data_IF_319520083765
#
_entry.id   IF_319520083765
#
_cell.length_a   1.000
_cell.length_b   1.000
_cell.length_c   1.000
_cell.angle_alpha   90.00
_cell.angle_beta   90.00
_cell.angle_gamma   90.00
#
_symmetry.space_group_name_H-M   'P 1'
#
loop_
_entity.id
_entity.type
_entity.pdbx_description
1 polymer ?
#
# COMPACT_ATOMS: atom_id res chain seq x y z
N UNK A 1 73.67 9.45 29.62
CA UNK A 1 73.29 9.30 30.91
C UNK A 1 72.90 10.43 31.54
N UNK A 2 71.63 11.02 32.18
CA UNK A 2 71.02 11.79 33.16
C UNK A 2 69.64 11.27 33.54
N UNK A 3 69.91 10.23 34.60
CA UNK A 3 68.49 10.32 35.50
C UNK A 3 68.24 11.32 36.31
N UNK A 4 66.72 11.62 36.17
CA UNK A 4 66.08 13.28 36.86
C UNK A 4 64.86 12.15 37.18
N UNK A 5 64.41 11.52 38.09
CA UNK A 5 63.81 12.09 38.91
C UNK A 5 62.07 11.92 39.26
N UNK A 6 61.77 10.66 39.58
CA UNK A 6 60.04 10.70 39.80
C UNK A 6 59.65 11.66 41.03
N UNK A 7 59.02 12.47 40.32
CA UNK A 7 57.58 12.98 41.73
C UNK A 7 55.95 12.45 41.20
N UNK A 8 55.74 11.78 42.30
CA UNK A 8 54.92 11.53 42.61
C UNK A 8 53.80 12.35 43.18
N UNK A 9 52.69 12.71 41.77
CA UNK A 9 51.25 13.97 42.28
C UNK A 9 50.89 12.74 42.31
N UNK A 10 49.67 12.93 43.28
CA UNK A 10 48.12 12.06 43.21
C UNK A 10 47.46 12.96 42.84
N UNK A 11 46.52 12.93 41.89
CA UNK A 11 45.58 13.82 41.44
C UNK A 11 44.47 12.90 41.11
N UNK A 12 43.49 13.01 41.84
CA UNK A 12 42.23 12.43 42.26
C UNK A 12 41.27 12.90 40.73
N UNK A 13 41.07 11.55 40.23
CA UNK A 13 40.95 11.56 38.75
C UNK A 13 39.43 11.47 39.83
N UNK A 14 38.57 13.08 38.97
CA UNK A 14 36.75 13.09 39.12
C UNK A 14 36.48 11.83 37.91
N UNK A 15 35.74 11.17 38.38
CA UNK A 15 34.51 10.18 37.03
C UNK A 15 33.37 10.87 36.38
N UNK A 16 34.00 11.72 35.65
CA UNK A 16 33.49 12.35 34.51
C UNK A 16 32.58 11.15 33.71
N UNK A 17 31.17 11.41 34.11
CA UNK A 17 30.12 10.43 33.50
C UNK A 17 30.36 10.75 32.27
N UNK A 18 31.01 10.18 31.33
CA UNK A 18 30.68 10.49 29.82
C UNK A 18 29.04 9.49 29.70
N UNK A 19 27.77 10.81 29.10
CA UNK A 19 26.54 10.41 28.51
C UNK A 19 27.16 9.98 27.41
N UNK A 20 27.02 8.99 26.85
CA UNK A 20 26.91 8.34 25.46
C UNK A 20 25.62 9.09 25.24
N UNK A 21 25.40 10.19 24.11
CA UNK A 21 24.00 10.26 23.32
C UNK A 21 23.56 9.02 23.01
N UNK A 22 22.75 8.38 23.14
CA UNK A 22 22.22 7.37 22.42
C UNK A 22 21.48 8.03 21.44
N UNK A 23 22.30 7.80 20.54
CA UNK A 23 20.83 7.87 18.82
C UNK A 23 19.98 6.81 18.94
N UNK A 24 19.11 7.09 19.60
CA UNK A 24 17.94 6.51 18.96
C UNK A 24 17.87 6.65 17.49
N UNK A 25 17.92 6.22 16.42
CA UNK A 25 17.77 5.89 15.31
C UNK A 25 16.21 5.44 15.11
N UNK A 26 15.00 6.13 15.03
CA UNK A 26 13.70 5.63 14.82
C UNK A 26 13.89 4.88 13.66
N UNK A 27 13.90 3.70 13.06
CA UNK A 27 13.68 3.48 11.98
C UNK A 27 12.73 4.69 11.06
N UNK A 28 13.25 5.31 10.20
CA UNK A 28 12.81 6.10 9.20
C UNK A 28 12.11 4.94 8.41
N UNK A 29 10.64 4.89 8.82
CA UNK A 29 9.81 4.15 7.47
C UNK A 29 9.58 5.07 6.49
N UNK A 30 10.12 4.53 5.57
CA UNK A 30 10.63 5.21 4.28
C UNK A 30 9.21 5.21 3.53
N UNK A 31 8.43 6.28 3.92
CA UNK A 31 7.08 7.11 3.30
C UNK A 31 7.61 7.39 2.16
N UNK A 32 6.83 7.83 1.25
CA UNK A 32 7.63 8.53 0.16
C UNK A 32 7.45 9.87 0.61
N UNK A 33 8.27 10.59 -0.63
CA UNK A 33 8.62 12.11 0.39
C UNK A 33 7.25 12.80 0.17
N UNK A 34 7.13 13.91 1.19
CA UNK A 34 5.55 14.63 0.68
C UNK A 34 5.79 15.37 -0.59
N UNK A 35 6.18 15.23 -1.21
CA UNK A 35 6.64 15.94 -2.42
C UNK A 35 5.64 14.79 -3.25
N UNK A 36 6.08 13.71 -3.43
CA UNK A 36 5.49 12.24 -4.22
C UNK A 36 4.45 12.32 -4.01
N UNK A 37 3.86 12.54 -2.48
CA UNK A 37 2.78 12.08 -1.74
C UNK A 37 2.09 13.20 -2.59
N UNK A 38 1.86 14.40 -2.77
CA UNK A 38 1.26 15.92 -3.26
C UNK A 38 1.31 15.38 -4.23
N UNK A 39 2.21 14.75 -5.13
CA UNK A 39 2.24 14.51 -7.06
C UNK A 39 1.09 13.10 -6.98
N UNK A 40 1.15 12.15 -6.56
CA UNK A 40 -0.25 11.11 -6.17
C UNK A 40 -1.35 11.96 -5.99
N UNK A 41 -1.51 12.68 -4.79
CA UNK A 41 -2.98 13.18 -4.97
C UNK A 41 -3.14 13.76 -6.02
N UNK A 42 -2.37 14.61 -6.28
CA UNK A 42 -2.48 15.25 -7.67
C UNK A 42 -2.95 14.42 -9.00
N UNK A 43 -2.55 13.02 -9.12
CA UNK A 43 -3.52 12.35 -10.10
C UNK A 43 -4.86 11.83 -9.83
N UNK A 44 -4.66 11.66 -8.47
CA UNK A 44 -5.91 10.77 -8.22
C UNK A 44 -6.91 12.38 -8.37
N UNK A 45 -6.80 13.38 -8.41
CA UNK A 45 -7.61 14.10 -8.91
C UNK A 45 -7.73 14.51 -9.91
N UNK A 46 -6.75 14.04 -10.69
CA UNK A 46 -6.72 14.97 -12.23
C UNK A 46 -7.77 13.28 -12.75
N UNK A 47 -7.87 12.30 -12.45
CA UNK A 47 -8.45 11.03 -12.95
C UNK A 47 -9.74 11.27 -12.56
N UNK A 48 -9.91 11.31 -11.51
CA UNK A 48 -11.53 11.73 -10.32
C UNK A 48 -12.30 12.74 -11.35
N UNK A 49 -11.70 13.49 -11.70
CA UNK A 49 -12.41 15.00 -12.85
C UNK A 49 -12.58 14.34 -13.87
N UNK A 50 -11.72 13.58 -14.58
CA UNK A 50 -11.55 13.55 -15.74
C UNK A 50 -12.90 12.23 -16.24
N UNK A 51 -12.76 11.20 -15.26
CA UNK A 51 -14.01 10.28 -15.22
C UNK A 51 -15.46 10.24 -14.25
N UNK A 52 -15.43 11.55 -13.62
CA UNK A 52 -16.69 11.93 -12.77
C UNK A 52 -16.78 10.41 -11.55
N UNK A 53 -15.41 10.43 -11.07
CA UNK A 53 -15.50 9.65 -10.08
C UNK A 53 -14.91 9.91 -9.25
N UNK A 54 -16.01 9.86 -7.59
CA UNK A 54 -15.19 10.64 -6.33
C UNK A 54 -13.68 10.04 -5.78
N UNK A 55 -13.15 11.14 -5.76
CA UNK A 55 -11.79 10.90 -5.04
C UNK A 55 -11.49 10.33 -3.96
N UNK A 56 -12.43 10.28 -3.12
CA UNK A 56 -12.28 8.95 -1.81
C UNK A 56 -12.06 8.10 -1.80
N UNK A 57 -13.42 7.67 -3.41
CA UNK A 57 -13.33 6.12 -3.76
C UNK A 57 -12.68 5.81 -4.23
N UNK A 58 -12.09 6.58 -5.30
CA UNK A 58 -10.62 6.17 -6.24
C UNK A 58 -9.31 5.99 -4.94
N UNK A 59 -9.14 6.50 -4.30
CA UNK A 59 -7.90 6.18 -3.53
C UNK A 59 -8.64 5.29 -2.55
N UNK A 60 -9.45 5.04 -2.00
CA UNK A 60 -9.79 3.92 -0.99
C UNK A 60 -9.48 2.30 -1.86
N UNK A 61 -9.83 2.42 -3.32
CA UNK A 61 -9.59 1.24 -4.15
C UNK A 61 -8.12 0.90 -4.43
N UNK A 62 -7.56 1.87 -4.76
CA UNK A 62 -6.00 2.03 -4.93
C UNK A 62 -5.29 1.31 -3.81
N UNK A 63 -5.80 1.99 -2.26
CA UNK A 63 -5.23 1.63 -0.90
C UNK A 63 -5.58 -0.16 -0.93
N UNK A 64 -6.93 -0.75 -1.23
CA UNK A 64 -6.69 -1.89 -1.01
C UNK A 64 -6.47 -3.05 -2.38
N UNK A 65 -6.28 -2.44 -3.16
CA UNK A 65 -5.67 -3.39 -4.45
C UNK A 65 -3.99 -3.40 -4.20
N UNK A 66 -3.48 -2.16 -3.71
CA UNK A 66 -2.02 -2.45 -3.94
C UNK A 66 -1.29 -1.42 -2.58
N UNK A 67 -2.20 -1.10 -1.37
CA UNK A 67 -1.74 0.43 -0.69
C UNK A 67 -0.96 1.21 -1.16
N UNK A 68 -1.85 1.66 -2.54
CA UNK A 68 -1.03 2.87 -3.02
C UNK A 68 0.02 2.46 -3.95
N UNK A 69 0.70 1.48 -4.06
CA UNK A 69 1.96 1.02 -4.55
C UNK A 69 1.93 0.12 -6.15
N UNK A 70 2.50 0.53 -6.93
CA UNK A 70 2.75 0.50 -8.41
C UNK A 70 3.17 -0.91 -8.92
N UNK A 71 3.95 -1.20 -8.46
CA UNK A 71 4.97 -2.63 -8.05
C UNK A 71 5.90 -2.41 -9.22
N UNK A 72 6.51 -1.12 -9.42
CA UNK A 72 7.09 -1.01 -10.41
C UNK A 72 6.64 -1.44 -12.02
N UNK A 73 5.70 -1.27 -12.20
CA UNK A 73 5.39 -1.42 -13.13
C UNK A 73 4.91 -3.54 -13.62
N UNK A 74 5.48 -4.00 -12.78
CA UNK A 74 5.74 -5.40 -12.62
C UNK A 74 4.02 -6.16 -12.37
N UNK A 75 3.90 -7.36 -12.75
CA UNK A 75 2.68 -7.82 -12.58
C UNK A 75 2.14 -9.06 -11.32
N UNK A 76 1.45 -8.73 -10.66
CA UNK A 76 1.06 -9.66 -9.73
C UNK A 76 0.60 -10.80 -10.40
N UNK A 77 0.28 -12.05 -9.84
CA UNK A 77 0.13 -13.41 -10.20
C UNK A 77 -0.96 -14.03 -10.73
N UNK A 78 -2.02 -12.92 -10.89
CA UNK A 78 -2.93 -13.26 -12.37
C UNK A 78 -2.72 -12.29 -13.36
N UNK A 79 -1.57 -11.76 -13.25
CA UNK A 79 -1.30 -10.43 -14.55
C UNK A 79 -1.59 -9.36 -14.00
N UNK A 80 -1.98 -8.67 -13.11
CA UNK A 80 -2.52 -7.23 -12.40
C UNK A 80 -1.46 -6.38 -12.79
N UNK A 81 -1.65 -5.40 -12.83
CA UNK A 81 -0.38 -4.06 -13.25
C UNK A 81 -0.70 -2.98 -12.55
N UNK A 82 0.45 -1.94 -11.76
CA UNK A 82 0.29 -0.76 -11.65
C UNK A 82 -0.90 -0.50 -10.41
N UNK A 83 -0.91 0.60 -9.73
CA UNK A 83 -1.33 0.86 -8.04
C UNK A 83 -3.19 0.44 -8.31
N UNK A 84 -3.84 0.49 -9.09
CA UNK A 84 -5.25 0.28 -9.32
C UNK A 84 -5.23 -1.31 -9.77
N UNK A 85 -4.04 -1.95 -10.02
CA UNK A 85 -4.33 -3.40 -10.50
C UNK A 85 -5.56 -4.06 -11.76
N UNK A 86 -5.04 -2.88 -12.86
CA UNK A 86 -5.57 -3.19 -14.02
C UNK A 86 -4.90 -4.82 -14.56
N UNK A 87 -5.99 -5.81 -14.82
CA UNK A 87 -5.88 -6.83 -15.11
C UNK A 87 -5.70 -7.39 -16.49
N UNK A 88 -4.71 -8.30 -17.27
CA UNK A 88 -5.02 -8.91 -18.59
C UNK A 88 -4.48 -10.24 -18.23
N UNK A 89 -5.10 -11.25 -18.15
CA UNK A 89 -5.56 -12.59 -18.26
C UNK A 89 -6.75 -13.21 -19.12
N UNK A 90 -6.74 -14.41 -19.70
CA UNK A 90 -7.49 -14.57 -20.60
C UNK A 90 -9.25 -14.68 -19.62
N UNK A 91 -9.30 -14.64 -18.04
CA UNK A 91 -10.70 -14.58 -17.93
C UNK A 91 -11.12 -13.30 -17.45
N UNK A 92 -10.18 -11.44 -17.62
CA UNK A 92 -10.06 -10.48 -17.40
C UNK A 92 -9.43 -9.78 -18.11
N UNK A 93 -10.15 -8.69 -18.67
CA UNK A 93 -9.31 -7.93 -19.58
C UNK A 93 -9.46 -6.12 -19.11
N UNK A 94 -9.16 -5.61 -18.09
CA UNK A 94 -9.59 -4.60 -17.89
C UNK A 94 -8.75 -3.54 -18.03
N UNK A 95 -7.13 -3.88 -18.36
CA UNK A 95 -5.94 -3.40 -18.75
C UNK A 95 -6.50 -2.85 -20.16
N UNK A 96 -7.11 -3.78 -20.67
CA UNK A 96 -7.51 -3.56 -22.59
C UNK A 96 -8.64 -3.01 -22.54
N UNK A 97 -9.83 -3.03 -21.59
CA UNK A 97 -11.04 -1.93 -21.58
C UNK A 97 -10.61 -0.72 -21.22
N UNK A 98 -9.18 -0.46 -20.10
CA UNK A 98 -8.76 1.35 -19.83
C UNK A 98 -7.58 1.68 -20.94
N UNK A 99 -7.30 0.46 -21.46
CA UNK A 99 -6.73 1.12 -23.11
C UNK A 99 -7.83 2.15 -24.04
N UNK A 100 -8.14 0.81 -24.46
CA UNK A 100 -9.74 1.39 -25.18
C UNK A 100 -10.37 2.65 -25.17
N UNK A 101 -10.85 2.99 -23.46
CA UNK A 101 -11.72 3.70 -23.15
C UNK A 101 -10.59 5.37 -23.12
N UNK A 102 -9.38 4.98 -22.12
CA UNK A 102 -8.49 5.88 -22.28
C UNK A 102 -7.51 6.62 -23.25
N UNK A 103 -7.68 6.05 -24.41
CA UNK A 103 -6.43 6.11 -25.64
C UNK A 103 -5.06 5.73 -25.43
N UNK A 104 -4.86 5.32 -23.46
CA UNK A 104 -3.67 5.57 -23.41
C UNK A 104 -2.92 4.08 -23.49
N UNK A 105 -1.39 3.52 -24.17
CA UNK A 105 -1.33 2.58 -24.58
C UNK A 105 -1.53 1.20 -23.42
N UNK A 106 -1.39 0.39 -23.54
CA UNK A 106 -1.25 -0.96 -22.67
C UNK A 106 0.18 -0.71 -22.10
N UNK A 107 1.23 -0.16 -22.57
CA UNK A 107 2.54 -0.47 -22.13
C UNK A 107 2.98 0.61 -20.76
N UNK A 108 1.92 2.14 -21.20
CA UNK A 108 2.15 3.66 -20.38
C UNK A 108 0.78 2.62 -19.26
N UNK A 109 -0.03 2.09 -19.20
CA UNK A 109 -1.07 1.81 -18.23
C UNK A 109 -0.01 0.91 -17.32
N UNK A 110 0.98 0.17 -17.57
CA UNK A 110 1.33 -1.02 -17.41
C UNK A 110 2.64 -0.20 -16.23
N UNK A 111 3.41 0.87 -16.45
CA UNK A 111 4.52 1.35 -15.93
C UNK A 111 4.33 2.68 -15.40
N UNK A 112 3.25 3.27 -15.91
CA UNK A 112 3.38 5.18 -15.19
C UNK A 112 2.03 4.77 -14.48
N UNK A 113 2.37 5.58 -13.21
CA UNK A 113 1.42 5.54 -11.80
C UNK A 113 0.12 6.12 -12.45
N UNK A 114 0.42 7.60 -13.11
CA UNK A 114 -0.68 8.34 -13.65
C UNK A 114 -1.38 7.59 -14.11
N UNK A 115 -1.19 7.41 -15.42
CA UNK A 115 -1.55 6.56 -16.24
C UNK A 115 -2.58 5.36 -15.69
N UNK A 116 -2.15 4.46 -14.74
CA UNK A 116 -2.64 3.29 -14.41
C UNK A 116 -3.88 4.01 -13.38
N UNK A 117 -3.56 4.90 -12.54
CA UNK A 117 -5.14 5.95 -12.01
C UNK A 117 -6.29 6.10 -13.08
N UNK A 118 -5.57 6.64 -14.03
CA UNK A 118 -6.96 7.26 -15.28
C UNK A 118 -7.84 6.02 -15.62
N UNK A 119 -6.71 4.75 -15.98
CA UNK A 119 -7.15 3.41 -16.10
C UNK A 119 -7.94 2.85 -15.32
N UNK A 120 -7.88 3.09 -13.96
CA UNK A 120 -8.85 2.41 -12.88
C UNK A 120 -10.09 3.27 -13.14
N UNK A 121 -10.03 4.98 -12.87
CA UNK A 121 -10.63 5.40 -12.70
C UNK A 121 -12.36 5.40 -13.88
N UNK A 122 -11.37 5.24 -15.27
CA UNK A 122 -12.19 4.55 -16.52
C UNK A 122 -13.07 3.81 -16.59
N UNK A 123 -12.54 2.66 -15.70
CA UNK A 123 -13.32 1.37 -15.64
C UNK A 123 -14.55 1.68 -14.59
N UNK A 124 -14.37 2.74 -13.58
CA UNK A 124 -15.30 2.53 -12.71
C UNK A 124 -16.10 3.33 -13.42
N UNK A 125 -15.82 4.32 -13.93
CA UNK A 125 -16.91 5.14 -14.49
C UNK A 125 -17.93 4.43 -15.61
N UNK A 126 -16.98 3.46 -16.73
CA UNK A 126 -17.72 2.70 -17.10
C UNK A 126 -18.61 1.74 -16.26
N UNK A 127 -18.64 0.93 -15.14
CA UNK A 127 -19.48 0.48 -14.42
C UNK A 127 -20.36 1.17 -14.19
N UNK A 128 -20.45 2.28 -13.90
CA UNK A 128 -21.20 3.36 -13.23
C UNK A 128 -22.02 3.66 -14.19
N UNK A 129 -21.94 4.05 -15.24
CA UNK A 129 -22.29 4.19 -16.62
C UNK A 129 -22.94 2.71 -16.90
N UNK A 130 -22.71 2.43 -17.06
CA UNK A 130 -23.78 0.74 -17.27
C UNK A 130 -24.45 0.66 -16.43
N UNK A 131 -24.26 0.58 -15.22
CA UNK A 131 -25.40 0.20 -14.27
C UNK A 131 -26.49 1.17 -14.06
N UNK A 132 -26.38 2.77 -14.11
CA UNK A 132 -27.18 3.64 -14.06
C UNK A 132 -28.08 4.07 -15.83
N UNK A 133 -27.52 2.87 -16.58
CA UNK A 133 -27.95 3.18 -17.83
C UNK A 133 -27.91 4.41 -18.25
N UNK A 134 -26.63 4.82 -18.42
CA UNK A 134 -26.31 6.42 -19.12
C UNK A 134 -26.69 7.62 -18.51
N UNK A 135 -27.19 7.62 -17.22
CA UNK A 135 -27.68 8.32 -16.22
C UNK A 135 -26.22 9.28 -15.63
N UNK A 136 -26.18 10.48 -15.90
CA UNK A 136 -25.07 11.11 -15.11
C UNK A 136 -24.35 10.61 -14.25
N UNK A 137 -23.36 10.28 -13.86
CA UNK A 137 -22.51 9.95 -11.93
C UNK A 137 -23.03 10.92 -11.26
N UNK A 138 -23.03 10.02 -10.12
CA UNK A 138 -23.82 10.79 -8.55
C UNK A 138 -22.31 10.92 -8.20
N UNK A 139 -22.31 12.49 -7.49
CA UNK A 139 -21.26 13.02 -6.73
C UNK A 139 -20.90 12.44 -5.60
N UNK A 140 -22.26 11.35 -4.72
CA UNK A 140 -22.57 10.66 -3.82
C UNK A 140 -21.54 9.66 -3.96
N UNK A 141 -20.85 9.44 -3.14
CA UNK A 141 -20.00 8.04 -3.44
C UNK A 141 -20.68 6.73 -2.73
N UNK A 142 -21.65 6.85 -2.04
CA UNK A 142 -22.77 5.70 -1.26
C UNK A 142 -23.83 5.50 -3.14
N UNK A 143 -23.37 5.90 -4.28
CA UNK A 143 -24.40 5.05 -5.23
C UNK A 143 -23.26 5.11 -5.92
N UNK A 144 -22.31 4.51 -5.93
CA UNK A 144 -21.20 3.77 -6.77
C UNK A 144 -20.80 2.29 -6.17
N UNK A 145 -21.71 1.86 -5.25
CA UNK A 145 -21.31 0.04 -4.39
C UNK A 145 -21.47 -1.21 -5.52
N UNK A 146 -22.35 -1.16 -6.13
CA UNK A 146 -22.11 -1.58 -7.47
C UNK A 146 -21.08 -1.75 -8.59
N UNK A 147 -20.45 -0.78 -8.45
CA UNK A 147 -19.60 -0.40 -9.66
C UNK A 147 -18.38 -0.71 -9.17
N UNK A 148 -18.39 -0.57 -7.23
CA UNK A 148 -17.37 -1.33 -6.74
C UNK A 148 -16.95 -2.61 -6.68
N UNK A 149 -17.86 -3.30 -6.77
CA UNK A 149 -18.38 -4.87 -6.51
C UNK A 149 -18.05 -5.46 -7.64
N UNK A 150 -18.18 -4.80 -9.08
CA UNK A 150 -17.51 -5.13 -10.52
C UNK A 150 -16.06 -4.73 -10.41
N UNK A 151 -15.60 -3.82 -10.03
CA UNK A 151 -14.13 -3.14 -9.44
C UNK A 151 -13.22 -4.60 -9.50
N UNK A 152 -13.50 -5.14 -8.17
CA UNK A 152 -12.89 -6.17 -7.70
C UNK A 152 -12.43 -7.48 -8.50
N UNK A 153 -13.89 -7.64 -9.91
CA UNK A 153 -13.45 -8.65 -10.53
C UNK A 153 -13.49 -10.11 -9.85
N UNK A 154 -14.04 -10.36 -9.06
CA UNK A 154 -14.20 -11.80 -8.10
C UNK A 154 -15.83 -12.33 -8.90
N UNK A 155 -15.70 -13.85 -8.79
CA UNK A 155 -16.85 -14.33 -9.42
C UNK A 155 -17.67 -14.48 -8.58
N UNK A 156 -17.99 -14.57 -7.30
CA UNK A 156 -19.07 -14.56 -5.82
C UNK A 156 -19.49 -13.11 -5.73
N UNK A 157 -20.69 -13.16 -5.70
CA UNK A 157 -20.85 -12.02 -5.35
C UNK A 157 -21.02 -11.70 -3.63
N UNK A 158 -20.57 -12.34 -2.89
CA UNK A 158 -20.05 -12.35 -1.73
C UNK A 158 -19.02 -11.84 -1.30
N UNK A 159 -18.05 -12.77 -2.19
CA UNK A 159 -16.39 -11.49 -2.32
C UNK A 159 -16.67 -10.00 -2.99
N UNK A 160 -17.29 -9.66 -3.75
CA UNK A 160 -17.76 -8.26 -4.37
C UNK A 160 -18.10 -7.45 -3.48
N UNK A 161 -19.14 -8.29 -2.69
CA UNK A 161 -19.83 -7.37 -1.28
C UNK A 161 -18.97 -7.10 -0.39
N UNK A 162 -17.87 -8.12 0.53
CA UNK A 162 -16.78 -7.82 1.15
C UNK A 162 -15.95 -7.09 -0.21
N UNK A 163 -15.39 -7.02 -0.87
CA UNK A 163 -14.79 -6.16 -0.91
C UNK A 163 -15.31 -4.52 -1.29
N UNK A 164 -16.15 -4.48 -1.63
CA UNK A 164 -16.61 -3.00 -1.39
C UNK A 164 -17.59 -2.46 -0.14
N UNK A 165 -17.26 -3.48 0.65
CA UNK A 165 -17.54 -2.92 2.26
C UNK A 165 -16.42 -2.62 3.00
N UNK A 166 -15.18 -3.21 2.67
CA UNK A 166 -13.85 -2.80 2.86
C UNK A 166 -13.73 -1.73 2.26
N UNK A 167 -13.68 -0.82 0.86
CA UNK A 167 -13.64 0.15 0.58
C UNK A 167 -14.53 1.12 0.84
N UNK A 168 -15.74 0.75 1.39
CA UNK A 168 -16.12 1.95 2.09
C UNK A 168 -16.11 2.42 3.51
N UNK A 169 -15.80 1.01 4.24
CA UNK A 169 -15.15 1.29 5.68
C UNK A 169 -13.81 2.38 5.36
N UNK A 170 -13.16 2.56 4.47
CA UNK A 170 -12.13 2.89 4.50
C UNK A 170 -12.47 4.64 4.88
N UNK A 171 -13.33 5.21 3.74
CA UNK A 171 -13.93 5.98 3.44
C UNK A 171 -14.39 6.76 5.17
N UNK A 172 -15.33 5.59 4.79
CA UNK A 172 -16.06 5.92 6.41
C UNK A 172 -15.25 6.30 8.22
N UNK A 173 -14.40 5.93 8.02
CA UNK A 173 -13.56 5.68 9.04
C UNK A 173 -12.15 6.89 9.07
N UNK A 174 -12.51 7.61 7.58
CA UNK A 174 -11.76 8.82 7.33
C UNK A 174 -9.54 8.65 7.79
N UNK A 175 -9.62 7.31 7.09
CA UNK A 175 -8.59 6.86 6.85
C UNK A 175 -7.42 7.58 5.84
N UNK A 176 -8.45 8.41 5.00
CA UNK A 176 -7.55 8.77 3.68
C UNK A 176 -7.97 10.63 4.23
N UNK A 177 -7.14 11.26 3.85
CA UNK A 177 -7.46 12.75 4.16
C UNK A 177 -6.58 13.88 3.41
N UNK A 178 -7.75 13.77 2.58
CA UNK A 178 -7.22 14.69 1.77
C UNK A 178 -7.59 16.10 1.01
N UNK A 179 -7.32 16.84 2.43
CA UNK A 179 -7.38 18.15 2.70
C UNK A 179 -6.07 18.99 3.16
N UNK A 180 -5.07 17.72 3.30
CA UNK A 180 -3.14 18.14 3.37
C UNK A 180 -2.58 17.90 2.68
N UNK A 181 -3.01 17.21 1.28
CA UNK A 181 -2.05 17.16 0.45
C UNK A 181 -1.78 15.85 0.20
N UNK A 182 -1.75 14.65 1.62
CA UNK A 182 -0.98 13.91 2.34
C UNK A 182 -2.12 12.92 2.46
N UNK A 183 -1.37 11.38 1.40
CA UNK A 183 -3.08 10.58 1.36
C UNK A 183 -3.64 9.95 2.24
N UNK A 184 -2.34 9.71 3.55
CA UNK A 184 -2.64 8.96 4.52
C UNK A 184 -2.33 9.52 5.76
N UNK A 185 -3.75 9.59 6.73
CA UNK A 185 -3.82 9.92 8.04
C UNK A 185 -3.86 8.18 8.94
N UNK A 186 -2.08 7.93 9.03
CA UNK A 186 -1.97 6.49 9.75
C UNK A 186 -2.55 6.60 10.71
N UNK A 187 -3.31 5.66 11.35
CA UNK A 187 -3.80 5.77 12.56
C UNK A 187 -2.46 6.59 14.17
N UNK A 188 -2.74 7.42 14.17
CA UNK A 188 -1.45 7.50 15.19
C UNK A 188 -1.30 6.70 16.19
N UNK A 189 -0.05 5.81 16.26
CA UNK A 189 -0.01 4.42 17.21
C UNK A 189 -0.93 5.01 18.57
N UNK A 190 -1.23 5.77 18.49
CA UNK A 190 -2.22 6.59 19.89
C UNK A 190 -3.62 6.63 20.00
N UNK A 191 -4.13 5.56 18.64
CA UNK A 191 -5.52 5.18 18.47
C UNK A 191 -5.66 4.29 19.73
N UNK A 192 -5.94 4.81 20.80
CA UNK A 192 -6.77 3.89 21.79
C UNK A 192 -8.51 4.07 21.53
N UNK A 193 -8.64 3.17 20.32
CA UNK A 193 -9.69 3.05 20.20
C UNK A 193 -9.57 1.21 19.75
N UNK A 194 -10.53 0.87 20.53
CA UNK A 194 -10.44 -0.69 20.59
C UNK A 194 -9.56 -1.43 20.92
N UNK A 195 -9.12 -1.58 22.80
CA UNK A 195 -9.17 -2.14 23.16
C UNK A 195 -10.07 -3.65 23.41
N UNK A 196 -10.38 -4.23 22.49
CA UNK A 196 -11.29 -5.05 22.41
C UNK A 196 -10.43 -6.13 23.40
N UNK A 197 -10.82 -6.41 24.59
CA UNK A 197 -10.58 -7.48 25.73
C UNK A 197 -11.36 -8.83 25.17
N UNK A 198 -10.81 -9.16 24.17
CA UNK A 198 -11.25 -10.53 23.45
C UNK A 198 -9.91 -11.05 24.10
N UNK A 199 -9.69 -12.02 25.32
CA UNK A 199 -8.77 -12.46 25.96
C UNK A 199 -8.53 -13.13 24.51
N UNK A 200 -7.71 -13.44 23.25
CA UNK A 200 -7.31 -14.70 22.91
C UNK A 200 -6.95 -16.06 23.49
N UNK A 201 -7.43 -17.22 23.06
CA UNK A 201 -6.91 -18.16 23.89
C UNK A 201 -5.30 -18.18 24.01
N UNK A 202 -4.71 -18.48 25.11
CA UNK A 202 -3.26 -18.58 25.24
C UNK A 202 -2.87 -19.59 24.37
N UNK A 203 -2.37 -19.22 23.34
CA UNK A 203 -1.91 -20.58 21.95
C UNK A 203 -0.44 -20.31 22.94
N UNK A 204 0.31 -21.66 23.16
CA UNK A 204 1.73 -21.20 23.11
C UNK A 204 2.65 -21.63 21.73
N UNK A 205 1.93 -20.39 20.99
CA UNK A 205 3.03 -20.35 19.92
C UNK A 205 4.01 -19.31 20.54
N UNK A 206 5.46 -20.32 20.27
CA UNK A 206 6.80 -19.85 20.59
C UNK A 206 7.03 -19.24 18.96
N UNK A 207 7.37 -17.90 19.00
CA UNK A 207 7.79 -17.24 17.79
C UNK A 207 9.03 -17.59 17.71
N UNK A 208 9.11 -17.98 16.34
CA UNK A 208 10.39 -18.60 16.38
C UNK A 208 10.95 -17.27 14.95
N UNK A 209 11.34 -16.81 14.85
CA UNK A 209 11.99 -15.98 13.75
C UNK A 209 12.54 -16.69 12.59
N UNK A 210 11.99 -16.30 11.32
CA UNK A 210 12.94 -17.28 10.11
C UNK A 210 14.87 -16.72 10.71
N UNK A 211 15.32 -17.95 10.24
CA UNK A 211 16.72 -17.77 9.90
C UNK A 211 17.44 -16.96 9.10
N UNK A 212 18.37 -16.01 10.17
CA UNK A 212 18.87 -14.53 9.47
C UNK A 212 19.46 -14.52 8.35
N UNK A 213 20.12 -15.91 7.73
CA UNK A 213 20.41 -15.91 6.34
C UNK A 213 19.14 -15.84 5.29
N UNK A 214 17.88 -16.15 5.70
CA UNK A 214 16.66 -15.66 4.90
C UNK A 214 16.74 -14.11 4.30
N UNK A 215 17.28 -13.07 5.09
CA UNK A 215 17.16 -11.96 4.92
C UNK A 215 18.59 -11.43 4.11
N UNK A 216 19.49 -12.24 3.94
CA UNK A 216 20.77 -12.33 2.92
C UNK A 216 20.90 -12.83 1.51
N UNK A 217 20.37 -10.61 1.03
CA UNK A 217 20.65 -10.52 -0.51
C UNK A 217 21.47 -11.03 -0.90
N UNK A 218 22.77 -11.49 -0.55
CA UNK A 218 24.17 -11.70 -1.19
C UNK A 218 23.80 -12.97 -1.93
N UNK A 219 22.74 -14.01 -1.29
CA UNK A 219 22.75 -15.50 -1.63
C UNK A 219 21.90 -15.55 -2.40
N UNK A 220 20.06 -14.99 -2.83
CA UNK A 220 19.95 -14.68 -3.58
C UNK A 220 19.04 -13.86 -4.90
N UNK A 221 19.56 -13.92 -5.79
CA UNK A 221 18.71 -12.92 -6.82
C UNK A 221 17.12 -13.26 -6.94
N UNK A 222 16.77 -12.22 -7.17
CA UNK A 222 15.16 -12.58 -7.72
C UNK A 222 14.67 -13.33 -8.20
N UNK A 223 15.92 -13.90 -9.36
CA UNK A 223 15.28 -14.96 -10.70
C UNK A 223 15.95 -16.44 -9.40
N UNK A 224 15.97 -16.66 -8.77
CA UNK A 224 16.24 -17.89 -7.91
C UNK A 224 15.07 -18.17 -6.80
N UNK A 225 14.14 -17.11 -7.08
CA UNK A 225 12.73 -17.93 -6.34
C UNK A 225 11.43 -18.38 -7.07
N UNK A 226 12.08 -19.39 -7.42
CA UNK A 226 10.81 -20.46 -8.07
C UNK A 226 10.48 -21.28 -7.44
N UNK A 227 8.59 -21.35 -6.88
CA UNK A 227 8.25 -21.90 -6.43
C UNK A 227 7.50 -21.88 -4.76
N UNK A 228 7.09 -21.07 -4.46
CA UNK A 228 6.38 -21.01 -2.96
C UNK A 228 5.61 -22.71 -2.67
N UNK A 229 5.64 -22.38 -1.50
CA UNK A 229 5.41 -23.59 -0.64
C UNK A 229 5.52 -25.45 -1.60
N UNK A 230 6.43 -25.89 -1.08
CA UNK A 230 6.11 -27.61 -0.61
C UNK A 230 5.86 -27.51 0.50
N UNK A 231 4.31 -28.10 1.07
CA UNK A 231 4.12 -28.22 2.36
C UNK A 231 4.96 -30.54 2.48
N UNK A 232 5.95 -30.38 2.98
CA UNK A 232 6.22 -31.82 2.74
C UNK A 232 5.34 -32.51 4.28
N UNK A 233 4.10 -32.82 3.83
CA UNK A 233 3.08 -33.93 4.72
C UNK A 233 4.47 -34.95 5.37
N UNK A 234 5.40 -35.28 6.41
CA UNK A 234 5.67 -36.42 6.64
C UNK A 234 4.63 -36.73 7.35
N UNK A 235 4.53 -38.29 7.46
CA UNK A 235 3.33 -39.01 8.19
C UNK A 235 4.97 -39.74 9.43
#
# INVERSE_FOLDING_TARGET
>A
MKKKAIKLTILCTILSSISIPSLTSSPTAVYASTQDQQELVKWFKEAANEYNVPIELLVSIGWIESMLYDHDGEPNNINGYGLMNLVSNPERKTLEEASEITGISIGELKTSTQSNIKGGAAILSKYQHDITKNKDNSNDYKDWFEAVKLYSGADSDDIRTSYAEDVFSLINEGLIDLSSETLIKLPSENSNKNKVTASLPELDIKWVPAHISNYDSTRRSAKDITHPFYIRNKC
#
